data_IF_276420389116
#
_entry.id   IF_276420389116
#
_cell.length_a   1.000
_cell.length_b   1.000
_cell.length_c   1.000
_cell.angle_alpha   90.00
_cell.angle_beta   90.00
_cell.angle_gamma   90.00
#
_symmetry.space_group_name_H-M   'P 1'
#
loop_
_entity.id
_entity.type
_entity.pdbx_description
1 polymer ?
#
# COMPACT_ATOMS: atom_id res chain seq x y z
N UNK A 1 32.50 11.87 17.80
CA UNK A 1 31.59 11.29 16.68
C UNK A 1 31.15 12.33 16.08
N UNK A 2 31.27 13.60 15.91
CA UNK A 2 30.62 14.85 15.07
C UNK A 2 31.31 14.64 13.80
N UNK A 3 32.26 14.18 12.83
CA UNK A 3 32.50 14.28 11.59
C UNK A 3 32.10 13.40 10.87
N UNK A 4 31.60 12.05 11.51
CA UNK A 4 30.92 11.13 10.33
C UNK A 4 29.49 11.59 10.06
N UNK A 5 28.67 12.28 10.63
CA UNK A 5 27.53 13.28 10.38
C UNK A 5 27.64 14.05 9.04
N UNK A 6 28.77 15.08 9.25
CA UNK A 6 28.74 15.85 8.41
C UNK A 6 29.27 15.12 6.55
N UNK A 7 30.01 13.70 6.73
CA UNK A 7 30.41 13.28 5.55
C UNK A 7 29.39 12.63 4.73
N UNK A 8 28.41 11.71 5.87
CA UNK A 8 27.05 11.21 5.33
C UNK A 8 25.65 12.25 4.59
N UNK A 9 25.85 13.81 5.33
CA UNK A 9 25.12 14.42 4.73
C UNK A 9 25.93 15.40 2.97
N UNK A 10 27.54 15.21 3.41
CA UNK A 10 28.49 15.73 2.20
C UNK A 10 28.35 14.17 1.08
N UNK A 11 28.37 13.35 0.85
CA UNK A 11 28.44 12.26 0.25
C UNK A 11 26.65 12.47 -0.69
N UNK A 12 25.61 12.83 0.07
CA UNK A 12 24.54 12.76 -0.34
C UNK A 12 24.37 13.97 -1.37
N UNK A 13 25.24 15.03 -0.70
CA UNK A 13 25.12 16.48 -1.11
C UNK A 13 26.13 16.47 -2.77
N UNK A 14 26.76 15.92 -2.52
CA UNK A 14 27.96 15.74 -3.93
C UNK A 14 27.19 14.63 -4.93
N UNK A 15 26.43 13.63 -4.64
CA UNK A 15 25.56 12.61 -5.79
C UNK A 15 25.04 13.53 -6.07
N UNK A 16 23.97 14.55 -5.25
CA UNK A 16 23.10 15.14 -5.73
C UNK A 16 23.94 16.80 -6.15
N UNK A 17 24.70 16.95 -5.87
CA UNK A 17 25.68 18.04 -6.80
C UNK A 17 26.31 17.84 -8.04
N UNK A 18 26.76 16.22 -8.49
CA UNK A 18 26.70 16.35 -9.70
C UNK A 18 26.21 15.61 -10.87
N UNK A 19 25.01 15.32 -10.42
CA UNK A 19 23.75 15.71 -11.40
C UNK A 19 22.93 17.00 -11.50
N UNK A 20 23.45 18.19 -10.75
CA UNK A 20 22.98 19.26 -11.10
C UNK A 20 24.03 19.85 -11.97
N UNK A 21 25.02 19.56 -12.60
CA UNK A 21 26.29 20.04 -12.92
C UNK A 21 25.42 19.46 -14.93
N UNK A 22 25.06 18.61 -15.07
CA UNK A 22 24.21 18.45 -16.40
C UNK A 22 22.92 19.38 -16.85
N UNK A 23 23.08 20.38 -17.45
CA UNK A 23 22.18 21.23 -17.90
C UNK A 23 21.22 21.40 -18.30
N UNK A 24 20.06 20.99 -17.82
CA UNK A 24 18.55 20.94 -18.49
C UNK A 24 17.81 21.87 -18.32
N UNK A 25 17.07 22.52 -19.00
CA UNK A 25 16.01 24.03 -18.71
C UNK A 25 14.80 23.58 -17.91
N UNK A 26 14.92 23.03 -16.68
CA UNK A 26 13.84 22.84 -15.26
C UNK A 26 14.51 22.84 -13.73
N UNK A 27 14.05 23.85 -13.73
CA UNK A 27 14.31 24.46 -11.99
C UNK A 27 14.18 23.14 -10.64
N UNK A 28 15.81 22.53 -11.21
CA UNK A 28 15.88 21.54 -10.65
C UNK A 28 15.74 21.86 -8.81
N UNK A 29 14.84 21.47 -7.92
CA UNK A 29 14.76 21.85 -6.32
C UNK A 29 14.78 20.19 -5.37
N UNK A 30 15.66 20.45 -4.52
CA UNK A 30 15.66 19.64 -3.66
C UNK A 30 15.14 20.12 -2.40
N UNK A 31 13.94 19.62 -1.38
CA UNK A 31 13.50 19.94 -0.44
C UNK A 31 13.74 18.82 0.78
N UNK A 32 13.95 19.15 1.97
CA UNK A 32 14.40 18.37 2.65
C UNK A 32 13.45 18.64 4.08
N UNK A 33 12.62 17.50 4.08
CA UNK A 33 11.79 17.80 5.80
C UNK A 33 12.07 16.68 7.12
N UNK A 34 12.47 17.35 8.05
CA UNK A 34 12.69 15.81 8.82
C UNK A 34 11.07 15.77 9.66
N UNK A 35 11.42 14.26 10.06
CA UNK A 35 10.16 13.92 10.32
C UNK A 35 10.75 13.26 11.77
N UNK A 36 10.75 14.00 12.75
CA UNK A 36 10.67 14.03 13.98
C UNK A 36 10.62 12.05 14.63
N UNK A 37 9.36 11.82 14.39
CA UNK A 37 8.47 10.72 14.65
C UNK A 37 9.30 9.60 13.95
N UNK A 38 10.07 9.98 13.48
CA UNK A 38 10.77 8.49 12.77
C UNK A 38 12.00 8.79 12.64
N UNK A 39 12.74 10.20 13.23
CA UNK A 39 13.85 10.01 13.23
C UNK A 39 14.22 10.20 11.34
N UNK A 40 13.39 10.24 10.65
CA UNK A 40 14.31 10.38 9.22
C UNK A 40 13.97 11.75 8.38
N UNK A 41 14.95 11.82 7.37
CA UNK A 41 14.69 12.96 6.68
C UNK A 41 13.92 12.69 5.08
N UNK A 42 12.67 13.41 5.03
CA UNK A 42 11.98 12.96 3.88
C UNK A 42 12.62 14.42 2.55
N UNK A 43 13.62 13.65 1.76
CA UNK A 43 13.80 14.45 0.37
C UNK A 43 12.97 14.23 -0.60
N UNK A 44 12.56 15.73 -1.46
CA UNK A 44 11.92 15.93 -2.33
C UNK A 44 13.00 16.36 -3.31
N UNK A 45 12.88 15.35 -4.40
CA UNK A 45 14.32 16.12 -5.54
C UNK A 45 12.80 15.75 -6.78
N UNK A 46 13.53 17.28 -7.20
CA UNK A 46 12.82 17.39 -8.77
C UNK A 46 13.99 17.80 -9.90
N UNK A 47 13.74 16.79 -10.86
CA UNK A 47 15.03 17.13 -11.75
C UNK A 47 14.38 16.97 -13.10
N UNK A 48 14.27 18.14 -13.88
CA UNK A 48 13.40 18.43 -14.67
C UNK A 48 11.95 17.85 -14.78
N UNK A 49 11.30 16.93 -15.62
CA UNK A 49 9.88 16.45 -15.26
C UNK A 49 9.94 15.38 -14.68
N UNK A 50 11.17 15.02 -13.81
CA UNK A 50 11.05 13.64 -12.93
C UNK A 50 10.77 14.40 -11.35
N UNK A 51 10.41 13.58 -10.48
CA UNK A 51 10.23 14.10 -9.23
C UNK A 51 10.23 12.70 -8.41
N UNK A 52 11.64 12.88 -7.74
CA UNK A 52 11.38 11.82 -7.02
C UNK A 52 11.78 11.85 -5.27
N UNK A 53 10.65 11.15 -4.09
CA UNK A 53 10.90 11.58 -2.70
C UNK A 53 11.76 10.46 -2.29
N UNK A 54 12.35 10.93 -1.37
CA UNK A 54 13.35 9.47 -0.40
C UNK A 54 13.18 9.93 0.67
N UNK A 55 12.82 8.46 1.77
CA UNK A 55 12.68 9.08 3.15
C UNK A 55 13.89 7.94 3.43
N UNK A 56 15.04 9.20 4.18
CA UNK A 56 16.34 8.69 4.84
C UNK A 56 16.14 8.55 6.49
N UNK A 57 16.38 7.21 7.38
CA UNK A 57 15.89 7.21 8.03
C UNK A 57 17.50 7.81 8.85
N UNK A 58 18.10 8.53 9.67
CA UNK A 58 19.19 9.23 10.38
C UNK A 58 19.75 8.26 11.11
N UNK A 59 19.25 7.64 11.35
CA UNK A 59 19.78 6.11 12.57
C UNK A 59 20.89 5.28 11.11
N UNK A 60 20.99 3.85 12.03
CA UNK A 60 21.75 3.28 11.65
C UNK A 60 21.02 2.20 10.69
N UNK A 61 21.47 1.85 9.61
CA UNK A 61 20.31 1.23 9.09
C UNK A 61 19.38 0.14 9.04
N UNK A 62 19.98 -0.89 10.56
CA UNK A 62 18.70 -1.70 11.32
C UNK A 62 18.39 -0.73 12.83
N UNK A 63 18.99 0.50 12.70
CA UNK A 63 17.88 1.01 13.68
C UNK A 63 17.52 2.40 13.29
N UNK A 64 16.24 2.15 12.92
CA UNK A 64 15.46 3.50 12.28
C UNK A 64 14.91 3.59 14.04
N UNK A 65 15.61 4.34 14.91
CA UNK A 65 14.93 4.63 15.94
C UNK A 65 14.18 5.66 15.89
N UNK A 66 12.75 5.32 15.47
CA UNK A 66 11.91 6.51 15.69
C UNK A 66 11.09 5.63 16.74
N UNK A 67 11.12 6.61 18.00
CA UNK A 67 10.47 6.21 18.92
C UNK A 67 10.68 4.91 19.30
N UNK A 68 11.40 4.15 19.79
CA UNK A 68 11.86 2.56 20.50
C UNK A 68 10.57 2.06 21.21
N UNK A 69 9.87 2.83 21.91
CA UNK A 69 8.64 2.77 22.69
C UNK A 69 7.51 2.49 21.91
N UNK A 70 7.05 3.43 20.95
CA UNK A 70 6.57 3.38 19.71
C UNK A 70 6.46 1.89 18.94
N UNK A 71 7.72 1.45 18.76
CA UNK A 71 7.99 0.34 17.67
C UNK A 71 7.55 -0.99 19.19
N UNK A 72 7.47 -0.68 20.23
CA UNK A 72 7.99 -1.91 21.49
C UNK A 72 6.07 -2.33 21.50
N UNK A 73 5.47 -1.08 21.37
CA UNK A 73 3.85 -1.71 21.71
C UNK A 73 3.32 -2.24 20.26
N UNK A 74 4.12 -2.58 19.24
CA UNK A 74 3.83 -3.88 18.36
C UNK A 74 3.71 -4.62 18.73
N UNK A 75 2.55 -5.69 18.25
CA UNK A 75 2.38 -6.88 18.17
C UNK A 75 3.31 -7.91 17.32
N UNK A 76 4.29 -8.83 18.66
CA UNK A 76 5.59 -9.43 17.39
C UNK A 76 4.85 -10.24 16.39
N UNK A 77 4.98 -10.53 15.54
CA UNK A 77 5.23 -11.67 14.65
C UNK A 77 5.55 -12.70 15.63
N UNK A 78 4.44 -14.41 15.03
CA UNK A 78 5.27 -15.07 15.57
C UNK A 78 6.98 -15.87 15.80
N UNK A 79 6.87 -16.91 16.85
CA UNK A 79 8.31 -17.52 17.00
C UNK A 79 9.19 -17.51 15.55
N UNK A 80 8.16 -18.52 14.99
CA UNK A 80 8.59 -18.87 13.85
C UNK A 80 8.58 -17.83 13.00
N UNK A 81 8.79 -16.50 12.56
CA UNK A 81 9.24 -15.62 11.62
C UNK A 81 10.54 -15.60 11.34
N UNK A 82 11.21 -15.68 10.38
CA UNK A 82 12.56 -15.36 10.05
C UNK A 82 13.14 -13.66 10.35
N UNK A 83 14.22 -13.97 10.14
CA UNK A 83 15.02 -12.27 10.36
C UNK A 83 14.84 -11.21 9.47
N UNK A 84 14.40 -11.72 8.23
CA UNK A 84 13.85 -10.72 7.03
C UNK A 84 12.55 -10.35 7.39
N UNK A 85 11.70 -11.25 7.64
CA UNK A 85 10.79 -11.15 7.85
C UNK A 85 9.99 -10.06 9.40
N UNK A 86 10.72 -9.85 10.24
CA UNK A 86 10.61 -9.29 11.00
C UNK A 86 11.28 -8.32 10.86
N UNK A 87 12.68 -7.64 10.13
CA UNK A 87 12.91 -6.43 9.49
C UNK A 87 11.90 -5.62 8.96
N UNK A 88 11.16 -6.49 8.06
CA UNK A 88 10.48 -5.67 7.08
C UNK A 88 9.38 -5.51 7.57
N UNK A 89 8.85 -6.46 8.64
CA UNK A 89 7.44 -5.87 9.31
C UNK A 89 7.67 -4.84 10.47
N UNK A 90 9.13 -4.41 11.09
CA UNK A 90 9.53 -3.21 11.77
C UNK A 90 9.15 -2.26 10.77
N UNK A 91 10.20 -2.12 9.81
CA UNK A 91 10.23 -1.43 8.71
C UNK A 91 9.20 -1.09 7.86
N UNK A 92 8.27 -1.61 7.85
CA UNK A 92 6.70 -1.51 7.59
C UNK A 92 5.94 -0.32 8.12
N UNK A 93 6.21 -0.74 9.78
CA UNK A 93 5.55 -0.02 10.91
C UNK A 93 6.35 1.01 10.45
N UNK A 94 7.34 1.61 10.65
CA UNK A 94 7.87 2.63 10.71
C UNK A 94 7.58 3.95 9.12
N UNK A 95 7.14 2.94 8.23
CA UNK A 95 6.93 3.80 7.30
C UNK A 95 5.44 4.59 7.32
N UNK A 96 4.34 3.53 7.74
CA UNK A 96 3.14 3.91 7.88
C UNK A 96 3.04 4.87 8.93
N UNK A 97 3.83 4.98 10.29
CA UNK A 97 3.72 5.84 11.59
C UNK A 97 4.60 7.37 10.76
N UNK A 98 5.70 7.55 10.02
CA UNK A 98 6.04 8.40 8.96
C UNK A 98 5.16 9.07 7.94
N UNK A 99 4.37 8.16 7.46
CA UNK A 99 3.21 9.14 6.47
C UNK A 99 2.45 9.13 6.98
N UNK A 100 1.95 8.76 8.58
CA UNK A 100 0.52 9.10 8.95
C UNK A 100 1.00 10.35 10.29
N UNK A 101 0.34 11.24 10.27
CA UNK A 101 0.10 12.52 10.78
C UNK A 101 -0.55 12.47 12.23
N UNK A 102 -0.17 12.54 13.42
CA UNK A 102 -0.51 12.08 14.23
C UNK A 102 -1.33 12.49 15.54
N UNK A 103 -1.74 13.76 14.73
CA UNK A 103 -2.76 15.13 15.56
C UNK A 103 -3.92 14.67 14.53
N UNK A 104 -3.71 14.35 13.44
CA UNK A 104 -5.10 14.49 12.92
C UNK A 104 -5.54 13.29 12.43
N UNK A 105 -4.84 12.23 12.15
CA UNK A 105 -4.88 11.20 11.93
C UNK A 105 -4.59 10.88 10.00
N UNK A 106 -4.50 11.91 9.37
CA UNK A 106 -4.61 12.22 8.18
C UNK A 106 -3.06 11.03 7.31
N UNK A 107 -3.13 10.12 6.91
CA UNK A 107 -2.40 9.29 5.76
C UNK A 107 -2.11 9.78 4.79
N UNK A 108 -0.64 10.14 4.37
CA UNK A 108 -0.28 10.29 2.86
C UNK A 108 -0.14 8.86 2.22
N UNK A 109 -0.59 8.18 1.21
CA UNK A 109 -0.38 7.48 0.22
C UNK A 109 1.23 6.87 0.28
N UNK A 110 1.75 8.36 -0.08
CA UNK A 110 3.33 7.82 -0.29
C UNK A 110 4.50 9.41 -0.27
N UNK A 111 5.49 9.20 -0.35
CA UNK A 111 6.03 10.20 -0.28
C UNK A 111 6.81 10.95 -1.15
N UNK A 112 6.00 10.45 -2.40
CA UNK A 112 6.36 11.35 -3.57
C UNK A 112 5.15 12.76 -3.67
N UNK A 113 5.66 13.88 -4.00
CA UNK A 113 4.66 14.80 -4.52
C UNK A 113 3.83 14.25 -5.43
N UNK A 114 2.77 13.87 -5.34
CA UNK A 114 1.65 13.62 -6.31
C UNK A 114 0.89 12.46 -5.34
N UNK A 115 1.79 12.02 -4.30
CA UNK A 115 1.29 11.04 -4.03
C UNK A 115 1.46 11.57 -2.42
N UNK A 116 1.61 12.06 -1.89
CA UNK A 116 1.63 13.04 -0.86
C UNK A 116 0.15 13.91 -0.39
N UNK A 117 -0.99 12.48 -0.84
CA UNK A 117 -2.36 13.15 -0.58
C UNK A 117 -3.17 11.97 0.39
N UNK A 118 -3.98 12.03 1.21
CA UNK A 118 -4.75 10.23 1.53
C UNK A 118 -5.45 10.16 0.55
N UNK A 119 -5.63 9.10 -0.07
CA UNK A 119 -6.35 8.35 -0.29
C UNK A 119 -7.52 7.82 0.48
N UNK A 120 -8.70 7.86 0.76
CA UNK A 120 -9.11 7.00 1.54
C UNK A 120 -8.76 5.57 1.79
N UNK A 121 -9.53 4.75 0.37
CA UNK A 121 -8.78 3.00 0.58
C UNK A 121 -7.39 2.91 1.01
N UNK A 122 -6.10 3.96 0.91
CA UNK A 122 -5.00 3.68 1.27
C UNK A 122 -4.83 3.61 2.24
N UNK A 123 -5.41 4.87 3.03
CA UNK A 123 -5.65 5.00 4.65
C UNK A 123 -6.08 4.24 5.19
N UNK A 124 -6.98 3.77 4.58
CA UNK A 124 -8.31 2.52 5.39
C UNK A 124 -7.13 1.53 5.58
N UNK A 125 -6.59 1.25 4.20
CA UNK A 125 -5.67 -0.23 4.94
C UNK A 125 -4.48 0.29 5.69
N UNK A 126 -3.78 1.36 5.46
CA UNK A 126 -2.77 1.33 6.69
C UNK A 126 -3.41 1.31 8.23
N UNK A 127 -4.38 1.50 8.41
CA UNK A 127 -5.76 1.60 9.81
C UNK A 127 -5.58 -0.08 9.61
N UNK A 128 -6.31 -0.94 9.30
CA UNK A 128 -6.40 -2.20 8.98
C UNK A 128 -5.05 -2.96 9.81
N UNK A 129 -3.84 -2.17 8.75
CA UNK A 129 -2.20 -2.89 9.32
C UNK A 129 -1.78 -2.74 10.58
N UNK A 130 -2.72 -1.61 11.20
CA UNK A 130 -1.44 -0.71 12.34
C UNK A 130 -3.01 -1.56 13.19
N UNK A 131 -4.26 -1.61 13.27
CA UNK A 131 -5.15 -2.58 14.09
C UNK A 131 -4.33 -3.57 14.02
N UNK A 132 -4.05 -4.80 13.24
CA UNK A 132 -3.56 -5.92 13.09
C UNK A 132 -2.22 -5.68 13.68
N UNK A 133 -1.31 -4.97 14.04
CA UNK A 133 -0.37 -4.81 15.08
C UNK A 133 -0.42 -4.23 16.31
N UNK A 134 -1.70 -3.81 17.00
CA UNK A 134 -2.20 -3.64 17.65
C UNK A 134 -2.41 -2.31 18.36
N UNK A 135 -2.26 -1.40 17.29
CA UNK A 135 -1.66 0.24 17.60
C UNK A 135 -3.60 0.70 17.28
N UNK A 136 -4.39 0.33 18.42
CA UNK A 136 -5.79 0.69 18.17
C UNK A 136 -5.79 2.57 18.39
N UNK A 137 -5.39 2.97 18.76
CA UNK A 137 -5.28 4.82 19.31
C UNK A 137 -4.91 5.12 17.51
N UNK A 138 -4.11 5.22 17.02
CA UNK A 138 -4.19 4.89 15.79
C UNK A 138 -4.81 4.52 14.91
N UNK A 139 -5.01 3.71 14.68
CA UNK A 139 -6.35 3.10 13.38
C UNK A 139 -7.45 3.98 14.07
N UNK A 140 -8.06 4.32 15.08
CA UNK A 140 -9.22 5.44 15.73
C UNK A 140 -9.37 6.61 15.30
N UNK A 141 -7.59 6.92 15.23
CA UNK A 141 -7.64 8.75 14.46
C UNK A 141 -7.56 8.29 13.02
N UNK A 142 -7.14 7.53 12.47
CA UNK A 142 -7.16 7.51 11.55
C UNK A 142 -8.84 7.42 10.65
N UNK A 143 -9.60 6.70 11.17
CA UNK A 143 -10.57 6.43 10.45
C UNK A 143 -11.64 7.89 11.32
N UNK A 144 -11.36 8.22 11.81
CA UNK A 144 -11.83 9.26 12.41
C UNK A 144 -11.40 10.94 11.55
N UNK A 145 -10.55 10.48 11.09
CA UNK A 145 -10.19 11.36 9.93
C UNK A 145 -10.98 11.23 8.48
N UNK A 146 -10.91 9.84 8.57
CA UNK A 146 -11.61 9.45 7.07
C UNK A 146 -13.13 9.41 7.15
N UNK A 147 -13.94 9.90 7.89
CA UNK A 147 -15.31 9.69 8.79
C UNK A 147 -15.75 11.18 8.25
N UNK A 148 -14.85 12.20 8.73
CA UNK A 148 -15.01 13.63 8.41
C UNK A 148 -14.80 13.80 7.04
N UNK A 149 -14.32 13.24 5.86
CA UNK A 149 -14.15 13.55 4.05
C UNK A 149 -15.65 13.43 3.85
N UNK A 150 -15.66 14.91 2.58
CA UNK A 150 -16.74 14.32 1.98
C UNK A 150 -15.85 13.63 0.33
N UNK A 151 -16.55 12.49 0.54
CA UNK A 151 -15.59 11.26 -0.54
C UNK A 151 -16.63 11.67 -1.84
N UNK A 152 -17.27 12.51 -1.68
CA UNK A 152 -17.98 13.00 -3.27
C UNK A 152 -17.50 13.95 -3.76
N UNK A 153 -16.92 14.92 -3.48
CA UNK A 153 -16.07 16.06 -4.01
C UNK A 153 -14.81 15.27 -4.66
N UNK A 154 -13.94 14.41 -4.28
CA UNK A 154 -12.62 13.72 -5.10
C UNK A 154 -12.43 12.32 -4.66
N UNK A 155 -11.25 11.88 -5.23
CA UNK A 155 -10.59 11.12 -4.99
C UNK A 155 -9.36 11.21 -3.86
N UNK A 156 -9.50 11.88 -3.66
CA UNK A 156 -7.83 12.09 -2.86
C UNK A 156 -8.07 13.57 -2.01
N UNK A 157 -7.55 13.91 -0.78
CA UNK A 157 -7.45 14.50 0.15
C UNK A 157 -6.32 15.22 0.31
N UNK A 158 -5.95 16.67 1.07
CA UNK A 158 -5.29 17.07 1.84
C UNK A 158 -5.26 16.52 3.20
N UNK A 159 -4.07 16.96 4.00
CA UNK A 159 -4.00 16.40 5.09
C UNK A 159 -5.01 17.09 6.56
N UNK A 160 -5.67 18.37 5.97
CA UNK A 160 -6.28 19.09 6.33
C UNK A 160 -8.04 18.76 5.92
N UNK A 161 -7.83 17.44 5.01
CA UNK A 161 -9.43 17.20 4.76
C UNK A 161 -9.84 17.87 3.68
N UNK A 162 -9.35 18.68 2.95
CA UNK A 162 -9.53 19.66 2.01
C UNK A 162 -9.80 18.36 0.41
N UNK A 163 -10.51 18.72 -0.66
CA UNK A 163 -10.26 17.75 -1.49
C UNK A 163 -9.13 18.07 -2.38
N UNK A 164 -8.58 17.49 -3.40
CA UNK A 164 -8.09 18.03 -4.12
C UNK A 164 -8.09 17.27 -6.02
N UNK A 165 -8.27 18.42 -6.49
CA UNK A 165 -8.85 18.59 -7.83
C UNK A 165 -8.25 17.43 -8.67
N UNK A 166 -9.12 17.56 -10.05
CA UNK A 166 -8.27 16.71 -11.09
C UNK A 166 -8.41 15.12 -10.93
N UNK A 167 -8.89 14.28 -10.30
CA UNK A 167 -9.72 12.87 -10.30
C UNK A 167 -10.98 13.07 -9.42
N UNK A 168 -11.55 12.40 -10.27
CA UNK A 168 -13.03 12.13 -9.84
C UNK A 168 -13.55 11.72 -8.39
N UNK A 169 -14.50 11.20 -7.89
CA UNK A 169 -14.40 10.14 -6.21
C UNK A 169 -14.86 8.76 -6.81
N UNK A 170 -13.62 8.04 -6.00
CA UNK A 170 -13.82 6.83 -5.87
C UNK A 170 -14.57 6.18 -4.85
N UNK A 171 -15.80 5.09 -5.81
CA UNK A 171 -16.90 4.81 -5.04
C UNK A 171 -16.20 3.50 -3.93
N UNK A 172 -15.07 2.97 -4.10
CA UNK A 172 -14.54 2.03 -3.29
C UNK A 172 -14.29 2.62 -1.62
N UNK A 173 -14.32 3.71 -1.74
CA UNK A 173 -13.52 4.66 0.00
C UNK A 173 -14.53 4.07 0.83
N UNK A 174 -15.87 4.42 0.63
CA UNK A 174 -17.00 4.39 1.85
C UNK A 174 -16.93 2.40 1.95
N UNK A 175 -16.39 1.31 1.37
CA UNK A 175 -16.60 0.12 1.96
C UNK A 175 -14.70 -0.06 2.64
N UNK A 176 -14.06 0.19 2.14
CA UNK A 176 -12.46 0.10 2.34
C UNK A 176 -12.79 1.20 4.29
N UNK A 177 -13.59 2.02 4.68
CA UNK A 177 -13.66 3.45 5.33
C UNK A 177 -14.35 2.31 6.68
N UNK A 178 -15.16 1.44 6.00
CA UNK A 178 -16.11 0.67 7.07
C UNK A 178 -15.46 -0.73 7.34
N UNK A 179 -14.49 -1.13 6.27
CA UNK A 179 -13.22 -2.18 6.89
C UNK A 179 -12.55 -1.97 8.07
N UNK A 180 -12.23 -0.72 7.87
CA UNK A 180 -11.07 0.04 8.63
C UNK A 180 -11.91 0.11 10.13
N UNK A 181 -12.73 0.86 10.00
CA UNK A 181 -14.09 0.82 11.30
C UNK A 181 -14.18 -0.52 11.84
N UNK A 182 -14.57 -1.34 11.44
CA UNK A 182 -14.40 -2.39 11.72
C UNK A 182 -13.19 -3.30 12.58
N UNK A 183 -12.08 -3.19 11.69
CA UNK A 183 -10.57 -3.22 12.61
C UNK A 183 -10.64 -2.70 13.82
N UNK A 184 -10.83 -1.48 13.77
CA UNK A 184 -10.91 -0.46 15.07
C UNK A 184 -11.66 -0.93 16.36
N UNK A 185 -12.40 -1.61 15.70
CA UNK A 185 -14.09 -2.08 16.28
C UNK A 185 -14.75 -0.92 16.81
N UNK A 186 -14.82 -0.35 15.87
CA UNK A 186 -15.73 0.81 15.45
C UNK A 186 -16.91 0.63 14.69
N UNK A 187 -18.43 1.32 15.31
CA UNK A 187 -19.58 1.18 14.21
C UNK A 187 -18.71 1.66 12.83
N UNK A 188 -19.23 1.28 11.69
CA UNK A 188 -19.40 1.23 10.60
C UNK A 188 -20.72 2.30 10.00
N UNK A 189 -20.05 3.72 9.33
CA UNK A 189 -21.73 4.06 8.98
C UNK A 189 -22.21 2.58 7.17
N UNK A 190 -23.62 2.92 6.96
CA UNK A 190 -23.39 1.68 5.98
C UNK A 190 -23.32 2.49 4.51
N UNK A 191 -22.72 1.78 4.01
CA UNK A 191 -22.41 2.11 2.59
C UNK A 191 -23.95 2.82 1.77
N UNK A 192 -23.37 4.11 1.38
CA UNK A 192 -25.38 4.66 0.76
C UNK A 192 -25.08 4.96 -0.54
N UNK A 193 -23.89 4.84 -1.15
CA UNK A 193 -23.75 4.45 -2.45
C UNK A 193 -23.50 3.15 -3.59
N UNK A 194 -24.65 2.79 -4.60
CA UNK A 194 -24.67 1.67 -5.59
C UNK A 194 -22.93 1.68 -6.10
N UNK A 195 -22.42 0.63 -5.95
CA UNK A 195 -21.35 -0.11 -6.41
C UNK A 195 -20.88 0.33 -7.85
N UNK A 196 -21.85 0.06 -8.44
CA UNK A 196 -22.04 0.16 -10.28
C UNK A 196 -22.03 1.65 -10.66
N UNK A 197 -22.30 2.87 -9.33
CA UNK A 197 -21.58 4.54 -9.46
C UNK A 197 -20.66 4.49 -9.89
N UNK A 198 -19.77 3.65 -9.67
CA UNK A 198 -17.95 4.40 -8.21
C UNK A 198 -17.40 3.18 -9.72
N UNK A 199 -16.03 4.45 -9.67
CA UNK A 199 -15.34 4.30 -10.05
C UNK A 199 -14.24 2.86 -9.74
N UNK A 200 -14.06 2.27 -10.47
CA UNK A 200 -12.82 1.40 -10.25
C UNK A 200 -11.91 1.87 -9.58
N UNK A 201 -11.13 0.89 -8.51
CA UNK A 201 -10.16 1.34 -7.53
C UNK A 201 -8.81 2.06 -8.93
N UNK A 202 -8.65 1.57 -9.85
CA UNK A 202 -7.85 1.74 -11.18
C UNK A 202 -8.43 2.78 -11.70
N UNK A 203 -7.60 3.86 -11.65
CA UNK A 203 -8.01 4.81 -12.23
C UNK A 203 -7.85 5.15 -14.14
N UNK A 204 -7.68 4.16 -14.41
CA UNK A 204 -7.79 3.64 -15.74
C UNK A 204 -9.24 3.00 -16.08
N UNK A 205 -9.89 2.59 -15.56
CA UNK A 205 -11.39 2.29 -16.05
C UNK A 205 -11.50 1.06 -16.66
N UNK A 206 -10.99 -0.39 -16.44
CA UNK A 206 -11.24 -1.43 -16.52
C UNK A 206 -11.78 -2.71 -16.04
N UNK A 207 -10.95 -2.40 -14.92
CA UNK A 207 -10.35 -3.73 -13.97
C UNK A 207 -11.42 -4.11 -12.66
N UNK A 208 -11.73 -3.17 -12.08
CA UNK A 208 -12.44 -3.36 -10.47
C UNK A 208 -13.50 -2.96 -10.61
N UNK A 209 -15.11 -2.96 -11.14
CA UNK A 209 -15.69 -3.35 -10.80
C UNK A 209 -16.28 -4.12 -9.91
N UNK A 210 -15.97 -5.50 -10.27
CA UNK A 210 -15.79 -6.44 -9.14
C UNK A 210 -14.99 -6.08 -8.04
N UNK A 211 -13.81 -5.42 -7.68
CA UNK A 211 -13.47 -5.31 -6.78
C UNK A 211 -14.17 -4.97 -5.78
N UNK A 212 -14.50 -3.27 -6.54
CA UNK A 212 -15.92 -2.08 -5.69
C UNK A 212 -16.80 -2.87 -5.24
N UNK A 213 -17.57 -3.96 -6.06
CA UNK A 213 -18.71 -4.56 -6.10
C UNK A 213 -18.05 -5.77 -4.54
N UNK A 214 -17.12 -6.02 -4.49
CA UNK A 214 -16.33 -6.78 -3.26
C UNK A 214 -16.66 -5.99 -2.04
N UNK A 215 -15.81 -4.89 -1.62
CA UNK A 215 -15.59 -3.67 -1.51
C UNK A 215 -17.10 -3.52 -0.97
N UNK A 216 -17.78 -3.22 -1.62
CA UNK A 216 -19.70 -2.44 -1.06
C UNK A 216 -20.21 -3.98 -0.15
N UNK A 217 -19.50 -4.96 0.30
CA UNK A 217 -19.89 -5.82 1.24
C UNK A 217 -20.71 -7.07 0.42
N UNK A 218 -20.77 -8.10 0.74
CA UNK A 218 -21.05 -9.28 -0.04
C UNK A 218 -22.33 -9.41 -0.20
N UNK A 219 -23.75 -9.00 0.44
CA UNK A 219 -24.95 -9.22 0.71
C UNK A 219 -25.31 -8.40 -0.91
N UNK A 220 -24.64 -7.62 -0.94
CA UNK A 220 -25.23 -6.66 -2.72
C UNK A 220 -24.68 -7.33 -4.24
N UNK A 221 -23.32 -7.71 -4.25
CA UNK A 221 -23.03 -8.41 -5.01
C UNK A 221 -24.27 -9.45 -5.92
N UNK A 222 -24.77 -9.83 -5.49
CA UNK A 222 -25.66 -10.41 -5.72
C UNK A 222 -27.29 -9.57 -6.81
N UNK A 223 -26.83 -8.94 -6.11
CA UNK A 223 -27.84 -7.29 -6.88
C UNK A 223 -27.31 -6.93 -7.62
N UNK A 224 -25.95 -6.44 -8.12
CA UNK A 224 -25.39 -5.99 -8.87
C UNK A 224 -24.71 -7.31 -10.05
N UNK A 225 -24.73 -7.90 -9.81
CA UNK A 225 -24.30 -9.19 -10.92
C UNK A 225 -25.62 -10.06 -10.88
N UNK A 226 -25.97 -10.39 -11.78
CA UNK A 226 -26.87 -11.67 -12.29
C UNK A 226 -26.63 -13.08 -11.75
N UNK A 227 -25.28 -12.88 -11.85
CA UNK A 227 -24.79 -14.09 -11.15
C UNK A 227 -22.71 -13.37 -11.02
N UNK A 228 -22.53 -13.32 -9.66
CA UNK A 228 -21.90 -12.86 -8.99
C UNK A 228 -20.20 -13.88 -9.74
N UNK A 229 -20.97 -14.96 -9.46
CA UNK A 229 -19.76 -16.10 -9.76
C UNK A 229 -19.21 -16.42 -10.96
N UNK A 230 -20.22 -15.76 -12.24
CA UNK A 230 -20.20 -16.11 -13.70
C UNK A 230 -18.91 -14.95 -13.98
N UNK A 231 -19.52 -13.70 -13.35
CA UNK A 231 -18.53 -12.77 -13.84
C UNK A 231 -17.02 -12.42 -13.32
N UNK A 232 -17.04 -13.14 -11.82
CA UNK A 232 -15.82 -13.69 -11.23
C UNK A 232 -15.24 -14.42 -12.30
N UNK A 233 -15.73 -15.74 -12.53
CA UNK A 233 -15.21 -16.51 -13.33
C UNK A 233 -14.79 -16.15 -14.64
N UNK A 234 -15.63 -15.82 -15.70
CA UNK A 234 -15.10 -14.89 -16.87
C UNK A 234 -14.15 -13.92 -16.73
N UNK A 235 -13.67 -13.40 -15.48
CA UNK A 235 -12.74 -12.36 -15.11
C UNK A 235 -11.60 -13.40 -14.96
N UNK A 236 -11.18 -14.51 -14.37
CA UNK A 236 -10.63 -14.85 -13.94
C UNK A 236 -10.03 -16.37 -15.30
N UNK A 237 -10.98 -16.87 -15.69
CA UNK A 237 -10.90 -17.46 -16.92
C UNK A 237 -10.83 -17.10 -18.28
N UNK A 238 -11.58 -15.93 -18.64
CA UNK A 238 -11.28 -15.55 -19.76
C UNK A 238 -10.29 -15.04 -19.98
N UNK A 239 -9.17 -15.02 -21.63
CA UNK A 239 -8.14 -15.11 -21.69
C UNK A 239 -8.37 -13.39 -22.48
N UNK A 240 -9.53 -12.99 -22.79
CA UNK A 240 -9.92 -11.38 -23.27
C UNK A 240 -10.41 -10.61 -21.43
N UNK A 241 -10.48 -11.45 -20.49
CA UNK A 241 -10.80 -10.62 -19.26
C UNK A 241 -9.44 -10.13 -18.65
N UNK A 242 -8.79 -11.10 -18.76
CA UNK A 242 -7.00 -11.03 -17.95
C UNK A 242 -7.67 -11.48 -16.46
N UNK A 243 -6.27 -11.75 -15.46
CA UNK A 243 -6.36 -11.99 -14.42
C UNK A 243 -5.96 -11.04 -13.33
N UNK A 244 -6.86 -10.85 -12.59
CA UNK A 244 -6.93 -9.56 -11.51
C UNK A 244 -6.40 -9.78 -10.06
N UNK A 245 -5.69 -8.53 -9.88
CA UNK A 245 -4.80 -9.34 -8.43
C UNK A 245 -6.28 -8.74 -7.32
N UNK A 246 -7.13 -8.01 -7.82
CA UNK A 246 -7.89 -7.48 -7.34
C UNK A 246 -9.21 -8.67 -6.79
N UNK A 247 -8.98 -9.73 -6.94
CA UNK A 247 -9.76 -11.08 -7.15
C UNK A 247 -9.23 -11.00 -5.78
N UNK A 248 -7.92 -10.68 -4.81
CA UNK A 248 -7.75 -11.30 -3.66
C UNK A 248 -8.42 -10.71 -2.65
N UNK A 249 -9.15 -9.37 -2.78
CA UNK A 249 -9.93 -8.33 -1.70
C UNK A 249 -10.98 -9.29 -1.12
N UNK A 250 -11.71 -10.36 -2.07
CA UNK A 250 -12.87 -11.73 -1.60
C UNK A 250 -12.41 -12.54 -1.01
N UNK A 251 -11.18 -12.38 -0.43
CA UNK A 251 -10.79 -12.90 0.43
C UNK A 251 -10.40 -12.35 1.80
N UNK A 252 -9.69 -11.05 1.80
CA UNK A 252 -9.58 -9.90 2.60
C UNK A 252 -9.09 -8.79 1.90
N UNK A 253 -9.77 -7.80 2.67
CA UNK A 253 -10.33 -7.72 4.04
C UNK A 253 -11.89 -8.17 3.64
N UNK A 254 -12.45 -7.98 2.57
CA UNK A 254 -13.95 -8.36 2.27
C UNK A 254 -14.31 -10.02 2.03
N UNK A 255 -14.39 -10.77 3.31
CA UNK A 255 -14.64 -12.01 3.10
C UNK A 255 -15.68 -12.76 1.86
N UNK A 256 -15.35 -13.36 1.36
CA UNK A 256 -17.10 -13.91 0.37
C UNK A 256 -16.44 -15.50 0.02
N UNK A 257 -17.09 -16.22 0.96
CA UNK A 257 -16.34 -18.11 1.09
C UNK A 257 -17.07 -18.29 -0.01
N UNK A 258 -18.09 -17.99 -0.65
CA UNK A 258 -18.50 -18.63 -1.49
C UNK A 258 -17.71 -18.55 -3.01
N UNK A 259 -16.43 -17.49 -3.38
CA UNK A 259 -15.88 -17.34 -4.43
C UNK A 259 -14.34 -17.74 -4.30
N UNK A 260 -14.01 -17.92 -3.08
CA UNK A 260 -12.90 -18.96 -2.56
C UNK A 260 -11.77 -19.64 -3.52
N UNK A 261 -12.97 -20.67 -4.18
CA UNK A 261 -12.46 -21.84 -4.89
C UNK A 261 -12.10 -20.91 -6.39
N UNK A 262 -12.53 -19.86 -6.34
CA UNK A 262 -12.07 -19.18 -7.76
C UNK A 262 -11.30 -18.08 -7.98
N UNK A 263 -11.24 -17.14 -6.97
CA UNK A 263 -10.50 -16.54 -6.60
C UNK A 263 -9.00 -16.89 -5.99
N UNK A 264 -9.45 -18.47 -5.28
CA UNK A 264 -7.66 -19.57 -5.12
C UNK A 264 -6.66 -19.79 -6.84
N UNK A 265 -7.91 -20.05 -7.39
CA UNK A 265 -7.20 -20.40 -8.96
C UNK A 265 -6.50 -18.93 -9.72
N UNK A 266 -7.58 -18.26 -9.55
CA UNK A 266 -7.11 -16.60 -10.54
C UNK A 266 -5.68 -15.75 -9.41
N UNK A 267 -5.59 -16.08 -8.15
CA UNK A 267 -4.36 -15.77 -7.33
C UNK A 267 -3.27 -16.53 -7.73
N UNK A 268 -3.55 -18.02 -7.85
CA UNK A 268 -2.52 -19.30 -7.99
C UNK A 268 -2.01 -18.75 -9.19
N UNK A 269 -2.96 -18.26 -10.50
CA UNK A 269 -2.35 -18.35 -12.02
C UNK A 269 -1.28 -17.13 -11.86
N UNK A 270 -2.02 -15.84 -11.03
CA UNK A 270 -1.07 -14.57 -11.04
C UNK A 270 0.53 -14.79 -10.12
N UNK A 271 0.32 -15.91 -9.37
CA UNK A 271 1.79 -16.26 -8.78
C UNK A 271 2.49 -17.08 -9.27
N UNK A 272 2.11 -17.63 -10.66
CA UNK A 272 2.81 -18.64 -11.30
C UNK A 272 3.19 -17.55 -12.56
N UNK A 273 2.51 -16.31 -12.76
CA UNK A 273 3.62 -15.25 -14.08
C UNK A 273 4.13 -14.40 -13.52
N UNK A 274 4.37 -14.51 -11.78
CA UNK A 274 5.27 -13.51 -11.39
C UNK A 274 6.86 -13.35 -11.92
N UNK A 275 7.02 -12.12 -11.80
CA UNK A 275 8.60 -12.32 -12.15
C UNK A 275 9.47 -12.17 -11.11
N UNK A 276 11.04 -11.93 -11.18
CA UNK A 276 12.18 -11.72 -10.09
C UNK A 276 11.27 -10.49 -9.53
N UNK A 277 10.36 -9.69 -9.10
CA UNK A 277 10.25 -8.31 -8.55
C UNK A 277 8.97 -8.47 -7.78
N UNK A 278 7.96 -9.07 -8.83
CA UNK A 278 6.16 -9.24 -7.97
C UNK A 278 5.68 -9.75 -9.10
N UNK A 279 4.16 -9.36 -8.97
CA UNK A 279 3.17 -9.30 -10.06
C UNK A 279 2.33 -7.75 -10.68
N UNK A 280 1.77 -7.87 -12.37
CA UNK A 280 1.46 -6.86 -12.80
C UNK A 280 0.16 -6.47 -11.97
N UNK A 281 -1.03 -5.66 -12.00
CA UNK A 281 -1.79 -5.85 -10.96
C UNK A 281 -3.11 -6.29 -11.89
N UNK A 282 -2.99 -6.21 -13.32
CA UNK A 282 -3.79 -7.48 -13.72
C UNK A 282 -3.09 -7.53 -15.30
N UNK A 283 -3.51 -9.17 -15.68
CA UNK A 283 -3.11 -9.79 -17.20
C UNK A 283 -2.94 -8.18 -18.11
N UNK A 284 -4.25 -7.62 -18.51
CA UNK A 284 -4.55 -6.60 -19.34
C UNK A 284 -3.94 -5.27 -18.53
N UNK A 285 -3.15 -5.33 -17.85
CA UNK A 285 -2.40 -3.79 -17.37
C UNK A 285 -1.57 -3.18 -18.38
N UNK A 286 -1.91 -2.13 -18.91
CA UNK A 286 -1.84 -1.41 -20.20
C UNK A 286 -0.35 -0.64 -19.64
N UNK A 287 -0.59 -0.17 -18.74
CA UNK A 287 0.68 0.54 -17.52
C UNK A 287 2.58 0.25 -17.58
N UNK A 288 2.26 -0.91 -18.45
CA UNK A 288 3.48 -1.03 -18.80
C UNK A 288 3.76 -2.66 -18.07
N UNK A 289 5.36 -3.19 -17.98
CA UNK A 289 5.77 -4.26 -17.84
C UNK A 289 6.45 -4.36 -15.70
N UNK A 290 6.38 -3.31 -16.02
CA UNK A 290 6.84 -2.74 -13.87
C UNK A 290 6.05 -3.44 -13.12
N UNK A 291 6.94 -4.31 -12.19
CA UNK A 291 5.59 -5.26 -11.15
C UNK A 291 5.33 -4.41 -10.42
N UNK A 292 4.34 -4.74 -9.72
CA UNK A 292 3.75 -3.80 -8.65
C UNK A 292 3.67 -4.18 -7.24
N UNK A 293 4.51 -3.64 -6.06
CA UNK A 293 4.62 -4.08 -4.53
C UNK A 293 3.44 -4.20 -3.89
N UNK A 294 2.42 -3.14 -4.22
CA UNK A 294 1.02 -3.44 -3.82
C UNK A 294 -0.06 -4.74 -3.91
N UNK A 295 0.57 -4.75 -5.18
CA UNK A 295 -0.91 -6.10 -5.66
C UNK A 295 -0.03 -7.41 -5.26
N UNK A 296 1.36 -7.49 -5.47
CA UNK A 296 2.40 -8.57 -4.82
C UNK A 296 2.00 -8.78 -3.13
N UNK A 297 1.57 -7.41 -2.40
CA UNK A 297 1.63 -7.68 -1.05
C UNK A 297 -0.54 -8.14 -0.51
N UNK A 298 -0.91 -7.71 -1.32
CA UNK A 298 -1.61 -8.35 -1.02
C UNK A 298 -3.11 -9.45 -1.74
N UNK A 299 -2.30 -9.88 -2.61
CA UNK A 299 -2.14 -11.32 -3.47
C UNK A 299 -1.56 -12.41 -2.50
N UNK A 300 0.20 -12.18 -1.84
CA UNK A 300 0.39 -12.92 -1.19
C UNK A 300 -0.24 -13.03 0.58
N UNK A 301 -0.74 -11.59 0.95
CA UNK A 301 -1.97 -12.05 2.07
C UNK A 301 -3.15 -12.42 1.81
N UNK A 302 -3.75 -12.74 0.30
CA UNK A 302 -4.99 -13.45 0.95
C UNK A 302 -4.86 -15.00 0.20
N UNK A 303 -3.96 -14.95 -0.36
CA UNK A 303 -3.13 -16.37 -0.46
C UNK A 303 -2.64 -17.09 0.81
N UNK A 304 -1.96 -16.62 1.67
CA UNK A 304 -2.02 -16.94 3.48
C UNK A 304 -3.17 -17.00 3.69
N UNK A 305 -4.26 -16.48 3.67
CA UNK A 305 -5.02 -16.62 4.43
C UNK A 305 -6.07 -17.70 3.88
N UNK A 306 -6.27 -18.03 2.77
CA UNK A 306 -6.56 -19.10 1.79
C UNK A 306 -5.40 -21.02 2.52
N UNK A 307 -4.32 -20.08 2.86
CA UNK A 307 -4.05 -22.05 3.37
C UNK A 307 -2.63 -21.85 2.22
N UNK A 308 -2.32 -21.31 1.10
CA UNK A 308 -1.50 -21.29 -0.09
C UNK A 308 -0.06 -20.41 0.28
N UNK A 309 0.14 -21.15 1.65
CA UNK A 309 1.33 -20.65 2.24
C UNK A 309 2.80 -20.91 1.55
N UNK A 310 2.83 -21.78 0.42
CA UNK A 310 4.46 -21.41 -0.60
C UNK A 310 4.20 -20.60 -1.69
N UNK A 311 2.98 -20.34 -2.40
CA UNK A 311 2.44 -19.49 -3.28
C UNK A 311 3.01 -17.92 -2.16
N UNK A 312 2.34 -17.75 -1.21
CA UNK A 312 2.53 -16.30 -0.39
C UNK A 312 3.99 -16.45 -0.38
N UNK A 313 4.89 -17.13 0.78
CA UNK A 313 5.73 -17.01 0.47
C UNK A 313 6.55 -16.39 -0.46
N UNK A 314 6.24 -17.19 -2.06
CA UNK A 314 7.20 -17.06 -3.46
C UNK A 314 6.90 -15.32 -3.33
N UNK A 315 5.61 -14.86 -3.47
CA UNK A 315 5.39 -13.20 -3.41
C UNK A 315 5.92 -12.58 -2.38
N UNK A 316 6.27 -13.03 -1.15
CA UNK A 316 6.85 -12.04 0.04
C UNK A 316 8.67 -12.23 -0.10
N UNK A 317 9.17 -13.19 -1.26
CA UNK A 317 10.64 -13.33 -1.56
C UNK A 317 10.45 -12.49 -2.83
N UNK A 318 9.50 -12.26 -3.80
CA UNK A 318 9.54 -11.52 -4.85
C UNK A 318 9.67 -9.83 -4.02
N UNK A 319 8.31 -9.80 -3.18
CA UNK A 319 8.02 -8.35 -2.62
C UNK A 319 9.50 -7.95 -1.56
N UNK A 320 10.34 -8.75 -1.39
CA UNK A 320 12.06 -8.65 -0.87
C UNK A 320 12.31 -7.75 -1.78
N UNK A 321 12.97 -8.16 -2.69
CA UNK A 321 14.07 -8.20 -3.52
C UNK A 321 13.28 -6.99 -4.23
N UNK A 322 12.38 -6.64 -4.68
CA UNK A 322 11.53 -5.13 -5.18
C UNK A 322 11.77 -4.06 -3.99
N UNK A 323 12.58 -4.45 -2.76
CA UNK A 323 12.53 -3.46 -1.66
C UNK A 323 13.71 -2.72 -2.01
N UNK A 324 13.91 -1.38 -1.49
CA UNK A 324 14.89 -0.82 -1.82
C UNK A 324 16.08 -1.53 -0.64
N UNK A 325 17.28 -0.74 -0.50
CA UNK A 325 18.74 -0.98 0.52
C UNK A 325 18.01 -0.93 1.66
N UNK A 326 17.06 -0.13 1.93
CA UNK A 326 17.19 0.71 3.23
C UNK A 326 15.69 0.14 3.43
N UNK A 327 14.99 -0.87 2.62
CA UNK A 327 13.64 -1.89 3.22
C UNK A 327 12.52 -1.06 2.57
N UNK A 328 12.49 -0.15 2.32
CA UNK A 328 11.56 0.89 1.60
C UNK A 328 10.92 -0.04 0.57
N UNK A 329 9.35 0.15 0.47
CA UNK A 329 8.61 -0.62 -0.67
C UNK A 329 8.08 0.84 -1.62
N UNK A 330 8.92 0.59 -2.72
CA UNK A 330 8.51 1.40 -3.89
C UNK A 330 6.80 1.05 -4.62
N UNK A 331 5.94 2.09 -4.93
CA UNK A 331 4.76 1.46 -5.86
C UNK A 331 4.84 0.43 -6.95
N UNK A 332 6.31 0.67 -7.63
CA UNK A 332 6.34 0.01 -8.90
C UNK A 332 8.00 -0.19 -8.98
N UNK A 333 8.74 -1.57 -9.18
CA UNK A 333 10.12 -1.14 -9.85
C UNK A 333 10.29 -1.72 -11.31
N UNK A 334 11.40 -1.09 -11.28
CA UNK A 334 11.75 -1.62 -13.25
C UNK A 334 12.26 -2.83 -13.22
N UNK A 335 11.01 -3.80 -14.25
CA UNK A 335 11.05 -5.29 -13.86
C UNK A 335 12.78 -5.83 -14.40
N UNK A 336 13.63 -5.16 -15.07
CA UNK A 336 15.06 -5.63 -15.31
C UNK A 336 15.98 -5.74 -13.73
N UNK A 337 15.70 -4.88 -13.10
CA UNK A 337 17.04 -3.83 -11.99
C UNK A 337 16.30 -3.92 -10.78
N UNK A 338 14.72 -4.02 -11.18
CA UNK A 338 14.53 -3.65 -9.41
C UNK A 338 14.27 -2.31 -8.77
N UNK A 339 15.21 -1.58 -10.06
CA UNK A 339 14.79 0.09 -9.21
C UNK A 339 13.41 0.63 -9.40
N UNK A 340 13.36 1.79 -8.29
CA UNK A 340 11.94 2.00 -7.82
C UNK A 340 12.04 2.91 -8.94
N UNK A 341 10.92 3.16 -9.84
CA UNK A 341 10.06 3.56 -11.02
C UNK A 341 9.22 4.46 -10.60
N UNK A 342 8.49 4.61 -9.45
CA UNK A 342 7.66 5.28 -8.86
C UNK A 342 7.88 5.90 -7.35
N UNK A 343 6.72 5.73 -6.82
CA UNK A 343 6.74 6.60 -5.19
C UNK A 343 7.52 5.96 -4.38
N UNK A 344 8.51 6.30 -3.56
CA UNK A 344 8.62 5.30 -2.62
C UNK A 344 9.02 5.95 -1.45
N UNK A 345 8.67 5.76 -0.12
CA UNK A 345 7.76 4.44 -0.19
C UNK A 345 6.27 4.61 -0.61
N UNK A 346 5.81 3.32 -0.36
CA UNK A 346 4.43 3.83 -1.02
C UNK A 346 3.80 2.94 0.46
N UNK A 347 2.59 3.37 1.40
CA UNK A 347 2.16 3.13 2.42
C UNK A 347 1.48 2.05 2.46
N UNK A 348 0.24 1.88 1.12
CA UNK A 348 -0.36 0.28 1.21
C UNK A 348 -0.06 -0.57 1.11
N UNK A 349 1.65 -0.36 -0.25
CA UNK A 349 2.51 -1.66 -0.05
C UNK A 349 3.28 -1.79 1.21
N UNK A 350 3.43 -1.37 2.29
CA UNK A 350 4.03 -1.32 3.66
C UNK A 350 3.08 -2.26 4.45
N UNK A 351 1.39 -1.60 4.75
CA UNK A 351 0.35 -2.07 5.19
C UNK A 351 -0.16 -3.80 4.58
N UNK A 352 0.08 -3.87 3.11
CA UNK A 352 -0.36 -4.69 2.65
C UNK A 352 0.90 -5.90 2.99
N UNK A 353 2.13 -5.84 2.91
CA UNK A 353 3.36 -6.20 3.56
C UNK A 353 2.94 -6.70 4.92
N UNK A 354 2.51 -6.15 5.69
CA UNK A 354 2.33 -6.01 7.61
C UNK A 354 1.25 -7.14 7.31
N UNK A 355 0.37 -7.02 6.46
CA UNK A 355 -0.54 -8.21 7.11
C UNK A 355 -0.37 -9.92 6.46
N UNK A 356 -0.09 -9.87 5.50
CA UNK A 356 0.37 -10.70 4.83
C UNK A 356 1.62 -11.70 5.40
N UNK A 357 2.61 -10.40 6.42
CA UNK A 357 3.51 -10.86 7.42
C UNK A 357 2.96 -11.63 8.52
N UNK A 358 1.80 -10.99 9.00
CA UNK A 358 0.59 -11.71 10.25
C UNK A 358 0.20 -12.53 10.04
N UNK A 359 -0.65 -12.85 8.65
CA UNK A 359 -0.97 -13.98 8.49
C UNK A 359 0.18 -15.06 8.31
N UNK A 360 1.18 -14.78 7.85
CA UNK A 360 1.74 -15.95 7.54
C UNK A 360 2.66 -16.42 8.74
N UNK A 361 2.95 -15.62 10.10
CA UNK A 361 3.29 -15.84 10.87
C UNK A 361 2.53 -14.94 11.96
N UNK A 362 1.33 -15.70 12.26
CA UNK A 362 0.48 -14.80 13.46
C UNK A 362 1.53 -15.55 15.09
N UNK A 363 1.32 -13.63 15.24
CA UNK A 363 1.68 -13.96 16.53
C UNK A 363 1.12 -13.62 17.93
N UNK A 364 0.80 -13.17 18.94
CA UNK A 364 -0.47 -12.95 19.97
C UNK A 364 -0.78 -12.47 19.60
N UNK A 365 -2.45 -12.94 20.23
CA UNK A 365 -3.74 -12.00 19.70
C UNK A 365 -3.82 -10.56 20.82
#
# INVERSE_FOLDING_TARGET
MKPLRAAIGALALLAIGAALASGGSGADSVRQRYLPQSNALRTVAKFGTARSVTVHSLGEPDAIRADPGWLAAARPLGKGAPAWARRMYRRSLLVLHALTNERTGAVEAGAREGWSYVWPRDASTVAIALAAAGYRSETRRIVGFLDGLDLGAAARFKSDGAPVDGRAAQGDAAGWIAAAAGAAGLPSAPVKRPWRELDDYQENGGGDFLANAIASGAPRLRALFKTPSQELSRRAEDPASGLDSAAAWAVRPFPHPALYPLVRRTLLRLAATSDRFGILPSEDWDGGIDPWTAPTAWTAWSLAALGERRAALHLMAELRRAATPAGLLPERVDARSGIPTSTTPLGWSHAFAILALRQLWPGPK
#
